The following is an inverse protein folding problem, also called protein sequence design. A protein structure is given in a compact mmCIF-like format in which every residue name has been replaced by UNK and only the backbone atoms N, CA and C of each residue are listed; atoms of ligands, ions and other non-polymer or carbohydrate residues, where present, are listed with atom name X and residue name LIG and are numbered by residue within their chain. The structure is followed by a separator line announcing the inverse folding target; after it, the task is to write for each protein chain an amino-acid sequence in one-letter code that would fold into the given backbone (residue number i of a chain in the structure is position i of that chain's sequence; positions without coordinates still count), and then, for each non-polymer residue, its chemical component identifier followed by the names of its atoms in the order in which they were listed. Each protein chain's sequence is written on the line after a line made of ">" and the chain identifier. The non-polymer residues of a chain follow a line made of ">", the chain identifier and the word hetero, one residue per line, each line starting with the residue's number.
data_IF_046404085905
#
_entry.id   IF_046404085905
#
_cell.length_a   1.000
_cell.length_b   1.000
_cell.length_c   1.000
_cell.angle_alpha   90.00
_cell.angle_beta   90.00
_cell.angle_gamma   90.00
#
_symmetry.space_group_name_H-M   'P 1'
#
loop_
_entity.id
_entity.type
_entity.pdbx_description
1 polymer ?
#
# COMPACT_ATOMS: atom_id res chain seq x y z
N UNK A 1 -3.90 -9.87 20.96
CA UNK A 1 -4.25 -11.14 19.60
C UNK A 1 -5.81 -10.47 18.87
N UNK A 2 -5.29 -9.72 17.96
CA UNK A 2 -6.43 -9.44 17.18
C UNK A 2 -5.90 -9.29 15.83
N UNK A 3 -6.22 -9.95 14.77
CA UNK A 3 -5.73 -9.83 13.24
C UNK A 3 -6.50 -8.94 12.71
N UNK A 4 -5.66 -8.20 12.49
CA UNK A 4 -6.99 -7.26 10.67
C UNK A 4 -7.11 -8.52 9.69
N UNK A 5 -8.26 -9.24 9.46
CA UNK A 5 -8.74 -9.30 8.73
C UNK A 5 -9.39 -9.18 7.97
N UNK A 6 -8.70 -8.54 6.49
CA UNK A 6 -8.94 -7.66 5.39
C UNK A 6 -10.65 -7.41 5.01
N UNK A 7 -11.40 -8.15 6.45
CA UNK A 7 -12.89 -8.35 6.32
C UNK A 7 -13.41 -7.71 7.67
N UNK A 8 -12.79 -7.06 8.87
CA UNK A 8 -13.80 -6.19 9.50
C UNK A 8 -13.38 -4.80 9.63
N UNK A 9 -13.06 -4.30 9.35
CA UNK A 9 -12.98 -2.91 8.58
C UNK A 9 -14.40 -2.50 8.17
N UNK A 10 -14.80 -1.34 8.51
CA UNK A 10 -16.75 -0.56 8.35
C UNK A 10 -16.18 -0.70 6.85
N UNK A 11 -15.70 -0.24 6.12
CA UNK A 11 -14.94 0.50 4.94
C UNK A 11 -14.68 -0.68 3.54
N UNK A 12 -14.92 -1.37 3.48
CA UNK A 12 -14.43 -2.34 2.56
C UNK A 12 -15.46 -3.27 1.46
N UNK A 13 -15.22 -2.57 0.09
CA UNK A 13 -15.83 -2.31 -0.92
C UNK A 13 -15.72 -4.08 -0.96
N UNK A 14 -16.71 -5.02 -1.72
CA UNK A 14 -16.45 -6.46 -1.95
C UNK A 14 -15.42 -6.44 -3.60
N UNK A 15 -14.32 -6.54 -3.41
CA UNK A 15 -13.19 -7.22 -3.99
C UNK A 15 -13.46 -8.85 -4.67
N UNK A 16 -13.44 -8.58 -5.91
CA UNK A 16 -13.09 -9.74 -6.42
C UNK A 16 -12.52 -11.09 -6.39
N UNK A 17 -12.31 -12.31 -5.99
CA UNK A 17 -11.51 -12.94 -6.03
C UNK A 17 -10.52 -12.85 -6.38
N UNK A 18 -10.62 -12.71 -7.81
CA UNK A 18 -9.29 -12.76 -9.05
C UNK A 18 -8.51 -11.58 -8.17
N UNK A 19 -8.80 -10.37 -8.22
CA UNK A 19 -7.86 -9.34 -7.49
C UNK A 19 -7.36 -9.52 -6.48
N UNK A 20 -8.24 -10.29 -5.45
CA UNK A 20 -7.16 -11.01 -3.90
C UNK A 20 -6.17 -12.41 -4.13
N UNK A 21 -6.52 -13.22 -5.15
CA UNK A 21 -5.30 -13.81 -5.92
C UNK A 21 -4.10 -13.77 -6.48
N UNK A 22 -4.28 -12.16 -7.52
CA UNK A 22 -3.71 -11.39 -7.81
C UNK A 22 -2.32 -10.25 -6.55
N UNK A 23 -3.44 -9.91 -5.72
CA UNK A 23 -2.64 -9.08 -4.76
C UNK A 23 -1.85 -10.25 -3.34
N UNK A 24 -2.44 -11.51 -3.30
CA UNK A 24 -1.40 -12.57 -2.78
C UNK A 24 -0.25 -12.41 -3.52
N UNK A 25 -0.33 -13.13 -5.31
CA UNK A 25 0.67 -12.91 -5.52
C UNK A 25 2.25 -12.13 -5.52
N UNK A 26 1.69 -10.89 -5.36
CA UNK A 26 2.28 -9.63 -5.27
C UNK A 26 3.42 -9.58 -4.31
N UNK A 27 2.59 -10.12 -2.55
CA UNK A 27 2.86 -9.96 -1.55
C UNK A 27 3.67 -11.09 -1.35
N UNK A 28 3.48 -12.49 -1.84
CA UNK A 28 4.17 -13.81 -1.92
C UNK A 28 6.17 -12.73 -2.51
N UNK A 29 5.76 -12.13 -3.55
CA UNK A 29 7.00 -11.68 -3.95
C UNK A 29 8.58 -10.64 -2.93
N UNK A 30 7.71 -10.51 -1.42
CA UNK A 30 8.07 -9.60 -0.80
C UNK A 30 8.91 -10.38 0.34
N UNK A 31 8.88 -11.77 0.51
CA UNK A 31 9.26 -13.00 1.46
C UNK A 31 10.93 -12.39 0.73
N UNK A 32 11.57 -12.08 -0.58
CA UNK A 32 13.05 -12.12 -0.69
C UNK A 32 13.11 -10.47 0.06
N UNK A 33 12.22 -9.63 0.18
CA UNK A 33 12.87 -8.49 0.55
C UNK A 33 13.37 -8.08 2.24
N UNK A 34 12.59 -8.50 3.00
CA UNK A 34 12.28 -8.10 4.75
C UNK A 34 11.48 -7.33 4.59
N UNK A 35 10.03 -7.59 4.83
CA UNK A 35 9.04 -6.52 4.48
C UNK A 35 9.36 -5.52 5.27
N UNK A 36 9.31 -5.63 7.04
CA UNK A 36 9.43 -5.10 7.91
C UNK A 36 10.94 -3.65 7.67
N UNK A 37 11.91 -4.26 7.43
CA UNK A 37 13.06 -3.67 6.73
C UNK A 37 12.31 -2.18 5.77
N UNK A 38 12.05 -2.91 4.55
CA UNK A 38 11.36 -2.05 3.62
C UNK A 38 10.18 -1.23 3.41
N UNK A 39 9.45 -1.16 5.28
CA UNK A 39 8.57 -0.39 5.24
C UNK A 39 6.89 -1.24 4.77
N UNK A 40 7.27 -2.16 4.39
CA UNK A 40 5.62 -3.35 3.36
C UNK A 40 5.38 -3.70 4.27
N UNK A 41 3.70 -3.70 4.23
CA UNK A 41 2.77 -4.45 4.95
C UNK A 41 3.06 -6.25 5.12
N UNK A 42 3.10 -6.91 5.97
CA UNK A 42 3.03 -8.33 6.26
C UNK A 42 1.86 -9.02 5.85
N UNK A 43 1.89 -9.70 5.29
CA UNK A 43 0.70 -10.90 4.89
C UNK A 43 1.13 -12.01 5.68
N UNK A 44 0.37 -12.34 6.57
CA UNK A 44 0.87 -13.42 7.89
C UNK A 44 0.06 -14.78 7.32
N UNK A 45 -0.57 -14.68 6.82
CA UNK A 45 -1.96 -15.71 6.23
C UNK A 45 -2.80 -15.36 5.17
N UNK A 46 -3.84 -16.55 4.44
CA UNK A 46 -4.90 -16.35 3.86
C UNK A 46 -5.67 -17.34 4.14
N UNK A 47 -7.21 -17.31 3.37
CA UNK A 47 -7.82 -18.41 3.84
C UNK A 47 -9.07 -17.90 3.00
N UNK A 48 -9.96 -19.48 2.76
CA UNK A 48 -11.18 -18.99 2.05
C UNK A 48 -12.24 -19.36 3.48
N UNK A 49 -13.39 -18.44 3.32
CA UNK A 49 -14.17 -18.11 3.76
C UNK A 49 -15.60 -18.60 3.13
N UNK A 50 -16.46 -18.98 3.70
CA UNK A 50 -17.37 -19.72 2.48
C UNK A 50 -17.37 -19.50 1.28
N UNK A 51 -17.04 -18.69 0.12
CA UNK A 51 -16.74 -18.13 -1.30
C UNK A 51 -15.62 -17.44 -2.28
N UNK A 52 -15.46 -16.60 -0.50
CA UNK A 52 -14.31 -15.28 -0.49
C UNK A 52 -13.28 -15.91 -0.26
N UNK A 53 -12.07 -15.45 -0.96
CA UNK A 53 -10.50 -15.68 -0.76
C UNK A 53 -10.53 -14.15 0.78
N UNK A 54 -9.63 -13.99 1.58
CA UNK A 54 -9.24 -13.30 2.33
C UNK A 54 -7.89 -13.80 3.10
N UNK A 55 -7.31 -12.45 2.87
CA UNK A 55 -6.05 -12.06 3.49
C UNK A 55 -5.69 -11.98 4.85
N UNK A 56 -5.26 -12.14 5.47
CA UNK A 56 -4.25 -11.82 7.05
C UNK A 56 -3.27 -11.03 7.03
N UNK A 57 -3.29 -10.12 7.84
CA UNK A 57 -2.11 -9.09 7.35
C UNK A 57 -2.11 -9.02 9.30
N UNK A 58 -0.56 -8.02 9.26
CA UNK A 58 -0.35 -7.71 10.96
C UNK A 58 -1.34 -6.71 11.40
N UNK A 59 -1.24 -6.13 12.33
CA UNK A 59 -2.37 -5.74 13.17
C UNK A 59 -1.19 -4.14 13.24
N UNK A 60 -1.78 -2.86 12.08
CA UNK A 60 -1.22 -1.88 12.44
C UNK A 60 -2.09 -0.63 13.33
N UNK A 61 -1.73 0.69 13.79
CA UNK A 61 -2.11 1.51 13.79
C UNK A 61 -2.83 2.24 12.34
N UNK A 62 -2.98 3.78 12.79
CA UNK A 62 -4.37 4.06 11.87
C UNK A 62 -3.79 4.31 10.53
N UNK A 63 -4.25 5.13 9.31
CA UNK A 63 -3.70 5.85 7.93
C UNK A 63 -3.03 6.80 8.70
N UNK A 64 -1.97 7.59 7.63
CA UNK A 64 -1.85 8.74 7.63
C UNK A 64 -3.48 9.78 7.27
N UNK A 65 -3.96 9.24 6.44
CA UNK A 65 -5.25 9.90 6.55
C UNK A 65 -5.89 10.20 7.41
N UNK A 66 -6.35 8.84 8.07
CA UNK A 66 -7.08 9.26 9.59
C UNK A 66 -6.67 9.75 10.83
N UNK A 67 -5.41 9.83 10.75
CA UNK A 67 -3.90 10.34 11.65
C UNK A 67 -4.14 12.19 11.38
N UNK A 68 -4.32 12.73 9.60
CA UNK A 68 -4.93 13.83 9.34
C UNK A 68 -6.16 14.31 10.49
N UNK A 69 -6.90 13.32 9.61
CA UNK A 69 -7.99 13.58 9.97
C UNK A 69 -8.57 13.86 11.70
N UNK A 70 -8.28 12.96 12.56
CA UNK A 70 -8.11 13.25 13.92
C UNK A 70 -7.57 14.64 14.23
N UNK A 71 -6.19 14.94 13.21
CA UNK A 71 -5.83 16.52 13.72
C UNK A 71 -6.24 17.14 12.96
N UNK A 72 -7.68 17.21 12.52
CA UNK A 72 -8.06 18.16 11.71
C UNK A 72 -7.32 18.75 10.49
N UNK A 73 -6.56 17.85 9.76
CA UNK A 73 -5.91 18.36 8.44
C UNK A 73 -4.52 19.48 8.83
N UNK A 74 -4.24 20.00 10.18
CA UNK A 74 -3.23 20.37 10.53
C UNK A 74 -1.95 19.91 10.21
N UNK A 75 -1.38 20.90 9.42
CA UNK A 75 0.25 20.22 9.08
C UNK A 75 0.95 19.69 9.99
N UNK A 76 1.57 18.72 9.24
CA UNK A 76 2.91 18.15 10.08
C UNK A 76 3.95 19.19 10.21
N UNK A 77 4.63 19.18 10.75
CA UNK A 77 6.20 19.47 11.02
C UNK A 77 7.06 18.69 9.80
N UNK A 78 8.06 19.93 9.21
CA UNK A 78 8.63 19.16 8.51
C UNK A 78 9.52 18.31 8.79
N UNK A 79 10.28 17.90 10.14
CA UNK A 79 10.60 17.33 10.65
C UNK A 79 10.13 15.30 10.85
N UNK A 80 8.54 15.71 10.96
CA UNK A 80 7.36 14.21 10.85
C UNK A 80 7.66 14.29 9.11
N UNK A 81 6.96 14.96 8.22
CA UNK A 81 7.17 14.75 7.22
C UNK A 81 8.73 14.16 6.22
N UNK A 82 9.96 14.94 6.52
CA UNK A 82 10.92 13.84 6.39
C UNK A 82 10.98 12.31 6.81
N UNK A 83 10.24 12.19 8.08
CA UNK A 83 11.13 11.02 8.27
C UNK A 83 9.77 9.53 7.80
N UNK A 84 8.82 10.16 7.64
CA UNK A 84 7.77 9.50 6.49
C UNK A 84 8.11 9.63 4.96
N UNK A 85 9.02 10.63 4.24
CA UNK A 85 9.26 10.23 3.15
C UNK A 85 11.00 10.01 3.14
N UNK A 86 11.59 9.65 3.75
CA UNK A 86 12.73 8.74 3.91
C UNK A 86 12.35 7.16 4.36
N UNK A 87 11.30 6.46 4.84
CA UNK A 87 10.50 5.44 4.72
C UNK A 87 10.02 5.03 3.41
N UNK A 88 9.07 6.04 2.73
CA UNK A 88 8.44 5.90 1.55
C UNK A 88 9.57 5.48 0.51
N UNK A 89 10.70 6.32 0.29
CA UNK A 89 11.83 6.38 -0.29
C UNK A 89 12.56 4.58 -0.22
N UNK A 90 12.56 4.30 0.90
CA UNK A 90 13.07 2.72 1.12
C UNK A 90 11.71 2.19 0.26
N UNK A 91 11.02 2.00 0.70
CA UNK A 91 9.82 1.26 0.18
C UNK A 91 9.31 1.12 -1.25
N UNK A 92 9.75 2.33 -1.95
CA UNK A 92 9.71 2.04 -3.64
C UNK A 92 11.13 2.25 -3.84
N UNK A 93 11.76 2.09 -3.42
CA UNK A 93 12.74 1.59 -4.31
C UNK A 93 13.19 0.34 -4.35
N UNK A 94 12.84 -0.38 -2.79
CA UNK A 94 12.27 -1.93 -2.86
C UNK A 94 11.45 -2.69 -3.94
N UNK A 95 9.92 -1.57 -4.17
CA UNK A 95 9.58 -2.28 -5.12
C UNK A 95 9.85 -1.98 -7.11
N UNK A 96 10.68 -1.29 -6.85
CA UNK A 96 11.50 -0.90 -8.01
C UNK A 96 12.49 -2.12 -8.36
N UNK A 97 13.11 -2.76 -7.43
CA UNK A 97 14.00 -3.63 -7.37
C UNK A 97 13.55 -4.85 -7.72
N UNK A 98 12.25 -4.93 -7.32
CA UNK A 98 11.55 -6.11 -8.08
C UNK A 98 10.70 -6.15 -9.07
N UNK A 99 10.83 -5.10 -9.68
CA UNK A 99 9.86 -4.66 -10.68
C UNK A 99 8.30 -4.63 -10.63
N UNK A 100 7.77 -3.89 -9.28
CA UNK A 100 6.49 -4.07 -8.72
C UNK A 100 5.93 -2.79 -9.08
N UNK A 101 4.60 -2.39 -9.59
CA UNK A 101 4.42 -1.05 -9.41
C UNK A 101 2.88 -1.10 -8.60
N UNK A 102 2.91 -0.53 -7.32
CA UNK A 102 1.55 -0.24 -6.34
C UNK A 102 0.56 0.30 -7.22
N UNK A 103 0.64 1.47 -8.08
CA UNK A 103 -0.29 2.15 -8.80
C UNK A 103 -1.90 2.69 -7.90
N UNK A 104 -1.41 3.09 -6.67
CA UNK A 104 -2.65 3.33 -5.49
C UNK A 104 -1.89 4.27 -4.31
N UNK A 105 -0.67 4.72 -4.65
CA UNK A 105 0.01 4.99 -3.23
C UNK A 105 -1.03 6.37 -3.26
N UNK A 106 -1.33 6.89 -1.94
CA UNK A 106 -2.55 7.59 -1.24
C UNK A 106 -1.92 7.56 0.16
N UNK A 107 -2.68 8.67 1.05
CA UNK A 107 -2.60 8.46 2.58
C UNK A 107 -3.50 7.73 3.12
N UNK A 108 -4.33 7.15 2.20
CA UNK A 108 -5.33 6.04 3.27
C UNK A 108 -4.38 4.44 2.92
N UNK A 109 -3.56 4.16 2.24
CA UNK A 109 -2.43 2.86 2.26
C UNK A 109 -1.45 2.97 2.69
N UNK A 110 -0.69 4.36 3.59
CA UNK A 110 0.17 4.66 4.41
C UNK A 110 -0.24 4.11 5.75
N UNK A 111 0.47 3.26 6.37
CA UNK A 111 -0.13 3.06 8.09
C UNK A 111 0.50 3.02 8.64
N UNK A 112 0.02 3.61 10.14
CA UNK A 112 1.15 3.93 11.14
C UNK A 112 1.94 2.61 11.54
N UNK A 113 3.07 2.47 12.11
CA UNK A 113 2.88 0.82 12.67
C UNK A 113 2.63 0.75 14.39
N UNK A 114 3.23 1.51 14.86
CA UNK A 114 2.60 1.74 16.11
C UNK A 114 3.14 3.00 16.55
N UNK A 115 2.00 4.44 16.38
CA UNK A 115 2.80 5.45 16.95
C UNK A 115 2.78 6.25 18.13
N UNK A 116 2.52 5.38 19.03
CA UNK A 116 3.12 5.68 20.35
C UNK A 116 4.19 5.22 20.79
N UNK A 117 4.67 3.91 20.09
CA UNK A 117 6.01 3.29 20.70
C UNK A 117 7.42 3.61 19.67
N UNK A 118 6.70 4.19 18.49
CA UNK A 118 7.67 4.30 17.06
C UNK A 118 7.21 5.41 16.40
N UNK A 119 7.30 6.72 16.55
CA UNK A 119 7.09 8.15 16.63
C UNK A 119 7.20 7.79 14.61
N UNK A 120 5.94 7.86 13.98
CA UNK A 120 6.23 8.12 12.52
C UNK A 120 6.68 6.79 11.77
N UNK A 121 6.92 5.65 12.36
CA UNK A 121 7.30 4.32 12.04
C UNK A 121 5.93 3.59 10.81
N UNK A 122 6.26 3.74 9.50
CA UNK A 122 5.30 3.50 8.51
C UNK A 122 5.50 1.84 7.74
N UNK A 123 4.15 1.53 6.91
CA UNK A 123 4.19 0.98 5.91
C UNK A 123 3.72 0.60 5.68
N UNK A 124 3.54 0.44 3.83
CA UNK A 124 2.49 0.49 3.08
C UNK A 124 1.67 -0.60 2.87
N UNK A 125 0.72 -0.28 1.97
CA UNK A 125 -0.65 -1.26 2.47
C UNK A 125 -1.25 -1.22 1.17
N UNK A 126 -2.18 -1.67 0.76
CA UNK A 126 -3.13 -2.51 0.19
C UNK A 126 -2.34 -2.46 -1.33
N UNK A 127 -1.92 -4.11 -1.84
CA UNK A 127 -1.46 -4.45 -2.85
C UNK A 127 -2.26 -4.67 -3.81
N UNK A 128 -3.73 -4.23 -3.73
CA UNK A 128 -4.90 -4.88 -4.63
C UNK A 128 -5.23 -4.47 -6.25
N UNK A 129 -4.24 -3.58 -6.67
CA UNK A 129 -3.94 -2.50 -8.04
C UNK A 129 -2.60 -2.73 -8.57
N UNK A 130 -2.16 -3.53 -7.59
CA UNK A 130 -0.33 -3.86 -7.93
C UNK A 130 0.15 -5.29 -8.50
N UNK A 131 0.91 -4.57 -9.42
CA UNK A 131 1.47 -5.57 -10.79
C UNK A 131 2.96 -5.69 -11.11
N UNK A 132 3.70 -6.38 -11.83
CA UNK A 132 4.71 -6.15 -12.11
C UNK A 132 4.56 -5.38 -13.51
N UNK A 133 5.94 -4.84 -13.68
CA UNK A 133 5.71 -3.74 -14.73
C UNK A 133 6.04 -4.59 -15.81
N UNK A 134 6.60 -5.55 -16.20
CA UNK A 134 6.70 -6.28 -17.08
C UNK A 134 4.78 -6.83 -17.30
N UNK A 135 3.72 -6.40 -17.10
CA UNK A 135 2.25 -7.00 -17.23
C UNK A 135 1.35 -5.34 -17.34
N UNK A 136 2.21 -4.60 -17.15
CA UNK A 136 1.69 -3.32 -17.82
C UNK A 136 0.64 -3.27 -19.10
N UNK A 137 -0.56 -2.84 -19.03
CA UNK A 137 -1.46 -2.60 -20.09
C UNK A 137 -1.65 -1.14 -20.35
N UNK A 138 -0.52 -0.63 -21.99
CA UNK A 138 -0.29 0.80 -21.49
C UNK A 138 -2.22 1.64 -21.95
N UNK A 139 -2.17 2.78 -21.16
CA UNK A 139 -3.71 3.49 -21.59
C UNK A 139 -4.73 2.79 -20.36
N UNK A 140 -4.36 2.04 -19.34
CA UNK A 140 -4.90 1.43 -18.61
C UNK A 140 -4.93 3.02 -17.25
N UNK A 141 -6.64 3.01 -17.09
CA UNK A 141 -6.64 3.89 -15.90
C UNK A 141 -6.05 3.40 -14.00
N UNK A 142 -5.04 3.56 -13.75
CA UNK A 142 -4.40 3.68 -12.36
C UNK A 142 -4.44 4.51 -11.89
N UNK A 143 -4.16 4.43 -10.63
CA UNK A 143 -3.68 5.98 -9.66
C UNK A 143 -5.12 6.37 -9.18
N UNK A 144 -5.41 6.70 -7.71
CA UNK A 144 -6.45 7.94 -7.15
C UNK A 144 -5.98 9.50 -7.62
N UNK A 145 -7.37 9.79 -8.49
CA UNK A 145 -7.13 11.25 -8.97
C UNK A 145 -6.20 12.38 -7.87
N UNK A 146 -6.17 12.25 -7.36
CA UNK A 146 -5.17 13.34 -6.19
C UNK A 146 -3.76 13.22 -6.57
N UNK A 147 -3.78 11.72 -6.93
CA UNK A 147 -2.25 11.22 -6.73
C UNK A 147 -1.62 10.57 -7.75
N UNK A 148 -2.33 10.84 -8.92
CA UNK A 148 -2.09 10.24 -10.47
C UNK A 148 -1.09 11.38 -10.93
N UNK A 149 -0.43 10.41 -11.89
CA UNK A 149 0.45 10.78 -12.23
C UNK A 149 0.26 11.72 -13.81
N UNK A 150 1.46 12.71 -14.27
CA UNK A 150 0.57 13.52 -15.72
C UNK A 150 0.49 12.43 -16.83
N UNK A 151 1.85 11.65 -17.09
CA UNK A 151 1.86 11.09 -18.25
C UNK A 151 0.51 9.99 -18.50
N UNK A 152 -0.37 9.37 -17.26
CA UNK A 152 -1.76 9.12 -16.97
C UNK A 152 -2.61 9.82 -17.73
N UNK A 153 -2.82 10.96 -17.00
CA UNK A 153 -3.81 12.15 -17.72
C UNK A 153 -3.38 12.26 -19.48
N UNK A 154 -2.70 12.46 -19.74
CA UNK A 154 -2.01 12.48 -21.35
C UNK A 154 -1.80 11.19 -21.93
N UNK A 155 -2.45 10.36 -21.41
CA UNK A 155 -2.08 8.54 -22.37
C UNK A 155 -1.01 8.17 -22.82
N UNK A 156 0.07 8.78 -22.15
CA UNK A 156 1.52 7.90 -22.41
C UNK A 156 2.29 7.01 -21.63
N UNK A 157 2.59 5.97 -22.38
CA UNK A 157 3.43 5.46 -22.21
C UNK A 157 3.96 5.70 -20.47
N UNK A 158 3.45 4.00 -19.71
CA UNK A 158 4.02 4.88 -18.14
C UNK A 158 5.21 3.13 -17.68
N UNK A 159 5.26 3.68 -16.29
CA UNK A 159 6.39 2.53 -16.23
C UNK A 159 6.13 2.66 -14.27
N UNK A 160 6.99 1.94 -13.27
CA UNK A 160 7.26 2.56 -11.91
C UNK A 160 6.83 3.83 -11.79
N UNK A 161 7.79 4.44 -12.45
CA UNK A 161 8.38 5.84 -12.31
C UNK A 161 6.77 6.96 -11.87
N UNK A 162 5.25 6.18 -11.84
CA UNK A 162 3.94 7.09 -11.92
C UNK A 162 4.06 6.56 -9.66
N UNK A 163 4.69 6.22 -9.25
CA UNK A 163 4.95 5.77 -7.69
C UNK A 163 5.84 6.85 -7.36
N UNK A 164 7.14 7.58 -7.90
CA UNK A 164 7.76 8.10 -7.33
C UNK A 164 7.44 9.78 -6.83
#
# INVERSE_FOLDING_TARGET
>A
MASVVHQMSPSLKSRSNFSVLKELAILKEFTELDEAKNNLVKCGDHFVMKRDFCLVFELLDKSLCDFMKKRCYLSLRVAEIRVVTQQMLVTLNALKHIGVIHCDIKLDNITLVNHTAQSFKIQLSDFGLAHKVSKIIQGTKVQALGYRAPELFLGFPYNEAIDN
#
